data_IF_153982392686
#
_entry.id   IF_153982392686
#
_cell.length_a   1.000
_cell.length_b   1.000
_cell.length_c   1.000
_cell.angle_alpha   90.00
_cell.angle_beta   90.00
_cell.angle_gamma   90.00
#
_symmetry.space_group_name_H-M   'P 1'
#
loop_
_entity.id
_entity.type
_entity.pdbx_description
1 polymer ?
#
# COMPACT_ATOMS: atom_id res chain seq x y z
N UNK A 1 -61.48 9.64 2.10
CA UNK A 1 -60.26 10.77 1.85
C UNK A 1 -59.94 11.15 3.04
N UNK A 2 -58.33 11.00 3.26
CA UNK A 2 -57.38 11.82 2.78
C UNK A 2 -55.88 10.98 3.12
N UNK A 3 -54.96 9.68 1.85
CA UNK A 3 -54.20 9.38 2.10
C UNK A 3 -53.13 9.94 1.19
N UNK A 4 -52.59 11.24 2.13
CA UNK A 4 -52.06 12.65 2.06
C UNK A 4 -51.10 12.74 3.35
N UNK A 5 -50.55 11.97 4.37
CA UNK A 5 -49.62 12.01 5.18
C UNK A 5 -48.42 11.89 4.81
N UNK A 6 -48.19 10.64 4.24
CA UNK A 6 -47.40 9.33 4.34
C UNK A 6 -46.16 9.71 3.48
N UNK A 7 -46.09 10.67 2.83
CA UNK A 7 -45.22 10.90 1.71
C UNK A 7 -44.06 12.17 1.99
N UNK A 8 -44.37 12.54 3.05
CA UNK A 8 -43.74 14.02 3.16
C UNK A 8 -42.30 13.61 4.22
N UNK A 9 -42.51 12.79 4.86
CA UNK A 9 -41.15 12.22 5.85
C UNK A 9 -40.44 11.38 5.25
N UNK A 10 -40.72 11.05 4.04
CA UNK A 10 -39.66 10.02 3.26
C UNK A 10 -38.20 11.41 2.72
N UNK A 11 -38.82 12.40 2.22
CA UNK A 11 -38.03 13.36 1.42
C UNK A 11 -37.38 13.64 2.05
N UNK A 12 -37.66 14.14 3.61
CA UNK A 12 -36.98 15.15 4.45
C UNK A 12 -35.60 13.84 4.89
N UNK A 13 -36.05 12.96 5.17
CA UNK A 13 -34.53 11.95 5.48
C UNK A 13 -33.68 11.28 4.53
N UNK A 14 -34.64 11.30 3.21
CA UNK A 14 -33.54 10.78 2.02
C UNK A 14 -31.90 12.19 2.05
N UNK A 15 -33.01 13.50 1.93
CA UNK A 15 -32.03 14.61 1.63
C UNK A 15 -31.06 14.73 2.95
N UNK A 16 -31.47 14.37 4.26
CA UNK A 16 -30.39 14.67 5.42
C UNK A 16 -28.93 13.49 5.53
N UNK A 17 -29.41 12.88 5.30
CA UNK A 17 -28.78 11.68 4.47
C UNK A 17 -27.96 11.92 3.34
N UNK A 18 -27.76 12.31 2.92
CA UNK A 18 -27.33 12.68 1.42
C UNK A 18 -26.28 13.68 1.57
N UNK A 19 -27.07 15.01 2.42
CA UNK A 19 -25.81 15.60 2.93
C UNK A 19 -24.68 15.11 3.68
N UNK A 20 -25.23 14.25 4.87
CA UNK A 20 -23.92 13.66 5.69
C UNK A 20 -23.25 12.37 5.02
N UNK A 21 -23.55 11.67 3.77
CA UNK A 21 -21.99 11.04 3.62
C UNK A 21 -21.79 12.06 2.11
N UNK A 22 -21.96 13.26 2.17
CA UNK A 22 -21.13 14.31 1.61
C UNK A 22 -19.71 14.85 2.05
N UNK A 23 -20.75 14.87 3.39
CA UNK A 23 -20.09 15.59 4.60
C UNK A 23 -18.83 14.65 4.87
N UNK A 24 -18.85 13.57 4.97
CA UNK A 24 -18.30 12.38 5.61
C UNK A 24 -17.01 11.69 4.52
N UNK A 25 -17.40 12.21 2.93
CA UNK A 25 -16.57 12.20 1.66
C UNK A 25 -15.62 12.90 1.50
N UNK A 26 -15.98 14.36 2.07
CA UNK A 26 -14.99 15.43 2.07
C UNK A 26 -14.49 15.88 3.45
N UNK A 27 -14.23 14.85 4.22
CA UNK A 27 -13.19 14.64 5.41
C UNK A 27 -12.11 13.56 5.14
N UNK A 28 -12.15 12.52 4.11
CA UNK A 28 -11.31 11.80 3.77
C UNK A 28 -10.52 11.92 2.57
N UNK A 29 -10.45 12.81 2.50
CA UNK A 29 -9.43 13.34 0.70
C UNK A 29 -8.77 14.34 1.64
N UNK A 30 -8.62 15.43 2.93
CA UNK A 30 -7.41 16.11 3.04
C UNK A 30 -6.59 15.18 4.62
N UNK A 31 -6.34 14.15 4.34
CA UNK A 31 -5.42 13.49 5.28
C UNK A 31 -4.25 13.94 4.64
N UNK A 32 -3.59 15.11 4.64
CA UNK A 32 -2.27 15.85 4.59
C UNK A 32 -1.22 14.40 4.20
N UNK A 33 -1.05 14.10 3.26
CA UNK A 33 -0.28 12.82 3.43
C UNK A 33 0.89 13.11 3.51
N UNK A 34 1.75 12.63 5.09
CA UNK A 34 2.65 12.69 5.25
C UNK A 34 3.85 12.29 4.60
N UNK A 35 4.79 13.15 4.01
CA UNK A 35 5.79 12.93 3.31
C UNK A 35 6.49 11.63 3.41
N UNK A 36 6.04 10.23 3.10
CA UNK A 36 7.20 8.54 3.46
C UNK A 36 8.23 9.18 4.07
N UNK A 37 9.19 8.94 5.15
CA UNK A 37 10.03 8.90 5.18
C UNK A 37 11.30 8.77 4.04
N UNK A 38 12.17 8.76 3.38
CA UNK A 38 13.05 8.16 2.62
C UNK A 38 14.57 7.15 3.44
N UNK A 39 14.24 5.94 2.98
CA UNK A 39 15.26 5.30 3.72
C UNK A 39 16.18 4.90 2.91
N UNK A 40 17.49 5.21 3.40
CA UNK A 40 18.93 5.08 2.65
C UNK A 40 19.55 4.09 3.83
N UNK A 41 20.27 3.11 2.84
CA UNK A 41 21.17 2.38 3.99
C UNK A 41 22.69 2.46 3.34
N UNK A 42 23.75 3.17 4.33
CA UNK A 42 25.01 3.19 4.01
C UNK A 42 25.96 2.37 4.45
N UNK A 43 26.57 1.91 3.86
CA UNK A 43 27.95 0.96 4.20
C UNK A 43 29.00 1.01 3.36
N UNK A 44 29.92 1.12 4.31
CA UNK A 44 31.25 1.43 3.57
C UNK A 44 32.00 2.65 2.53
N UNK A 45 30.98 3.68 2.77
CA UNK A 45 31.03 3.89 1.00
C UNK A 45 29.22 3.83 0.04
N UNK A 46 29.22 3.14 0.17
CA UNK A 46 27.74 2.84 -0.48
C UNK A 46 26.92 3.05 -0.28
N UNK A 47 25.56 3.38 -1.24
CA UNK A 47 24.31 4.15 -0.47
C UNK A 47 23.16 2.96 -1.35
N UNK A 48 22.06 2.32 -0.48
CA UNK A 48 20.91 2.16 -1.08
C UNK A 48 19.53 2.71 -0.57
N UNK A 49 18.74 2.74 -1.70
CA UNK A 49 17.63 3.15 -1.09
C UNK A 49 16.79 2.10 -1.22
N UNK A 50 16.27 1.72 0.34
CA UNK A 50 15.66 0.51 1.02
C UNK A 50 14.21 0.24 0.20
N UNK A 51 13.57 1.17 -0.84
CA UNK A 51 12.17 1.74 -1.11
C UNK A 51 12.60 0.91 -2.84
N UNK A 52 13.66 0.81 -3.51
CA UNK A 52 14.78 0.54 -4.58
C UNK A 52 15.09 -0.67 -4.62
N UNK A 53 15.50 -1.38 -3.07
CA UNK A 53 15.40 -2.61 -2.99
C UNK A 53 14.34 -3.76 -3.26
N UNK A 54 13.35 -2.95 -2.79
CA UNK A 54 11.72 -3.80 -2.61
C UNK A 54 11.35 -4.03 -3.69
N UNK A 55 11.50 -3.10 -4.67
CA UNK A 55 10.93 -3.15 -5.99
C UNK A 55 11.97 -3.78 -6.95
N UNK A 56 13.07 -4.02 -6.82
CA UNK A 56 13.75 -4.88 -7.64
C UNK A 56 13.25 -6.35 -6.85
N UNK A 57 13.46 -6.66 -5.97
CA UNK A 57 12.91 -8.20 -5.14
C UNK A 57 11.68 -8.43 -6.00
N UNK A 58 10.70 -7.73 -6.17
CA UNK A 58 9.27 -7.79 -6.82
C UNK A 58 9.50 -7.70 -8.15
N UNK A 59 10.35 -7.55 -9.09
CA UNK A 59 10.80 -7.52 -10.20
C UNK A 59 11.59 -8.64 -10.95
N UNK A 60 12.31 -8.78 -9.27
CA UNK A 60 13.18 -10.48 -9.96
C UNK A 60 12.21 -11.53 -9.83
N UNK A 61 10.83 -11.48 -8.95
CA UNK A 61 10.19 -12.32 -8.58
C UNK A 61 8.93 -12.26 -9.88
N UNK A 62 9.18 -11.33 -10.57
CA UNK A 62 7.91 -11.65 -11.63
C UNK A 62 8.68 -11.86 -12.56
N UNK A 63 9.93 -11.65 -12.93
CA UNK A 63 10.75 -11.98 -14.33
C UNK A 63 10.96 -13.75 -14.16
N UNK A 64 11.12 -14.75 -12.95
CA UNK A 64 10.88 -15.80 -12.92
C UNK A 64 9.97 -16.40 -13.09
N UNK A 65 8.89 -15.67 -13.54
CA UNK A 65 7.60 -16.14 -13.93
C UNK A 65 7.22 -16.86 -13.51
N UNK A 66 6.73 -16.49 -11.72
CA UNK A 66 6.25 -16.64 -10.95
C UNK A 66 4.57 -15.53 -11.35
N UNK A 67 3.25 -16.27 -11.22
CA UNK A 67 2.32 -15.73 -11.80
C UNK A 67 2.42 -14.35 -10.58
N UNK A 68 1.79 -13.32 -11.62
CA UNK A 68 1.27 -12.06 -10.45
C UNK A 68 0.03 -12.47 -9.22
N UNK A 69 0.35 -13.88 -8.88
CA UNK A 69 -0.21 -13.66 -7.21
C UNK A 69 0.38 -13.04 -6.39
N UNK A 70 -0.86 -12.24 -5.98
CA UNK A 70 -0.37 -10.93 -5.24
C UNK A 70 0.88 -11.13 -4.29
N UNK A 71 1.61 -10.22 -4.24
CA UNK A 71 2.18 -10.83 -3.09
C UNK A 71 1.72 -10.72 -1.58
N UNK A 72 1.09 -11.34 -0.77
CA UNK A 72 1.03 -11.67 -0.02
C UNK A 72 1.26 -11.49 1.06
N UNK A 73 2.72 -11.52 1.34
CA UNK A 73 4.21 -11.59 2.22
C UNK A 73 5.32 -11.26 1.62
N UNK A 74 6.02 -10.44 2.09
CA UNK A 74 7.46 -10.53 1.40
C UNK A 74 8.05 -10.03 2.96
N UNK A 75 9.08 -10.69 3.16
CA UNK A 75 10.05 -10.21 3.86
C UNK A 75 11.51 -9.74 3.36
N UNK A 76 12.14 -9.38 3.69
CA UNK A 76 13.88 -8.64 3.19
C UNK A 76 14.70 -8.52 4.49
N UNK A 77 15.62 -9.45 4.11
CA UNK A 77 16.89 -9.25 5.48
C UNK A 77 18.38 -8.52 4.65
N UNK A 78 18.42 -7.76 4.88
CA UNK A 78 19.50 -6.65 4.45
C UNK A 78 20.94 -7.25 4.76
N UNK A 79 21.97 -8.06 4.50
CA UNK A 79 23.51 -8.07 5.44
C UNK A 79 24.16 -7.24 4.14
N UNK A 80 24.28 -6.01 4.74
CA UNK A 80 25.51 -5.19 3.89
C UNK A 80 26.81 -5.59 3.67
N UNK A 81 27.28 -6.91 4.79
CA UNK A 81 28.60 -7.48 4.84
C UNK A 81 28.91 -8.08 3.61
N UNK A 82 27.48 -9.07 3.07
CA UNK A 82 27.39 -9.46 1.93
C UNK A 82 27.07 -8.69 0.76
N UNK A 83 27.03 -7.62 0.92
CA UNK A 83 26.69 -6.64 -0.16
C UNK A 83 25.50 -6.88 -0.88
N UNK A 84 24.37 -7.77 0.14
CA UNK A 84 23.47 -8.54 -0.61
C UNK A 84 21.96 -8.26 0.40
N UNK A 85 20.80 -7.93 -0.40
CA UNK A 85 19.93 -8.57 -0.25
C UNK A 85 19.00 -10.18 -0.23
N UNK A 86 18.83 -10.25 0.82
CA UNK A 86 17.91 -11.88 0.79
C UNK A 86 16.58 -11.25 1.37
N UNK A 87 15.61 -12.28 0.61
CA UNK A 87 14.31 -12.17 0.37
C UNK A 87 13.18 -13.31 0.16
N UNK A 88 12.20 -13.63 1.48
CA UNK A 88 10.98 -14.50 1.20
C UNK A 88 9.94 -14.18 1.03
N UNK A 89 9.16 -14.54 -0.20
CA UNK A 89 7.99 -14.17 -0.57
C UNK A 89 6.63 -15.02 -0.65
N UNK A 90 5.34 -14.94 -0.09
CA UNK A 90 4.31 -15.77 0.54
C UNK A 90 5.33 -17.12 1.32
N UNK A 91 5.79 -16.62 2.17
CA UNK A 91 6.70 -18.25 2.93
C UNK A 91 7.00 -19.18 2.13
N UNK A 92 7.25 -19.28 0.56
CA UNK A 92 7.52 -20.25 -0.32
C UNK A 92 8.80 -19.95 -1.44
N UNK A 93 8.91 -18.61 -1.72
CA UNK A 93 10.12 -18.40 -2.30
C UNK A 93 11.20 -17.12 -2.50
N UNK A 94 12.36 -18.03 -1.84
CA UNK A 94 13.15 -17.52 -1.38
C UNK A 94 14.22 -16.82 -2.60
N UNK A 95 15.07 -15.92 -2.51
CA UNK A 95 16.55 -15.49 -3.34
C UNK A 95 17.31 -14.33 -2.73
N UNK A 96 17.75 -13.77 -3.35
CA UNK A 96 18.73 -12.77 -3.26
C UNK A 96 18.85 -11.57 -4.00
N UNK A 97 19.40 -10.47 -4.32
CA UNK A 97 19.53 -9.46 -5.14
C UNK A 97 20.72 -8.72 -4.50
N UNK A 98 21.78 -8.21 -5.46
CA UNK A 98 22.61 -7.38 -5.20
C UNK A 98 21.96 -5.94 -4.24
N UNK A 99 22.68 -5.45 -3.47
CA UNK A 99 22.41 -4.33 -2.84
C UNK A 99 22.52 -2.79 -3.19
N UNK A 100 23.91 -2.80 -4.00
CA UNK A 100 24.35 -1.80 -4.43
C UNK A 100 24.94 -2.29 -6.46
#
# INVERSE_FOLDING_TARGET
MDKKIATTEKEVMVKKEAEAVENVTAVQEEAKKEAAPEIILQYRGYEANIDAVVEQVKAHYRAKGHAQEAVESLQVYIKPEDFTAYYVLNDRVSGKISLF
#
